data_IF_650133141873
#
_entry.id   IF_650133141873
#
_cell.length_a   1.000
_cell.length_b   1.000
_cell.length_c   1.000
_cell.angle_alpha   90.00
_cell.angle_beta   90.00
_cell.angle_gamma   90.00
#
_symmetry.space_group_name_H-M   'P 1'
#
loop_
_entity.id
_entity.type
_entity.pdbx_description
1 polymer ?
#
# COMPACT_ATOMS: atom_id res chain seq x y z
N UNK A 1 -11.69 -6.68 -8.75
CA UNK A 1 -10.60 -7.44 -8.34
C UNK A 1 -9.20 -6.89 -7.65
N UNK A 2 -8.27 -6.43 -8.40
CA UNK A 2 -7.41 -5.80 -8.61
C UNK A 2 -7.67 -4.72 -7.50
N UNK A 3 -8.57 -3.83 -7.79
CA UNK A 3 -8.75 -2.23 -7.68
C UNK A 3 -9.58 -2.40 -5.91
N UNK A 4 -10.10 -3.34 -5.92
CA UNK A 4 -10.63 -3.68 -4.60
C UNK A 4 -9.75 -4.37 -3.11
N UNK A 5 -8.06 -4.84 -3.96
CA UNK A 5 -7.57 -5.22 -2.84
C UNK A 5 -6.57 -3.79 -2.91
N UNK A 6 -6.50 -3.23 -3.47
CA UNK A 6 -5.50 -1.86 -3.05
C UNK A 6 -6.32 -1.23 -2.38
N UNK A 7 -7.42 -0.74 -2.71
CA UNK A 7 -8.38 0.16 -1.69
C UNK A 7 -7.91 -0.60 -0.32
N UNK A 8 -8.21 -1.83 -0.10
CA UNK A 8 -8.36 -2.97 1.04
C UNK A 8 -7.05 -2.22 1.82
N UNK A 9 -5.62 -2.65 1.43
CA UNK A 9 -4.86 -2.40 1.80
C UNK A 9 -4.09 -0.95 1.96
N UNK A 10 -4.37 -0.41 1.54
CA UNK A 10 -4.39 1.46 1.62
C UNK A 10 -4.90 1.61 2.95
N UNK A 11 -6.41 0.85 3.35
CA UNK A 11 -6.83 1.21 4.35
C UNK A 11 -6.10 0.27 5.93
N UNK A 12 -5.47 -0.40 5.68
CA UNK A 12 -4.83 -1.56 6.76
C UNK A 12 -3.52 -1.43 6.89
N UNK A 13 -3.24 -0.52 5.55
CA UNK A 13 -1.40 -0.21 6.38
C UNK A 13 -1.17 0.65 7.03
N UNK A 14 -2.31 1.47 7.22
CA UNK A 14 -2.21 2.25 8.77
C UNK A 14 -1.96 3.01 9.66
N UNK A 15 -1.76 1.76 10.31
CA UNK A 15 -1.56 1.52 11.62
C UNK A 15 -0.16 0.19 11.86
N UNK A 16 -0.31 -0.76 11.27
CA UNK A 16 0.39 -1.65 11.54
C UNK A 16 1.95 -2.03 10.49
N UNK A 17 3.04 -1.76 11.12
CA UNK A 17 4.54 -2.21 10.43
C UNK A 17 4.16 -2.96 8.89
N UNK A 18 4.80 -2.86 8.11
CA UNK A 18 4.79 -3.36 6.79
C UNK A 18 4.94 -5.02 6.47
N UNK A 19 5.95 -4.72 7.80
CA UNK A 19 6.31 -6.65 7.60
C UNK A 19 4.90 -7.36 8.22
N UNK A 20 4.74 -6.71 9.41
CA UNK A 20 3.19 -7.78 9.99
C UNK A 20 2.03 -8.00 9.16
N UNK A 21 1.87 -6.58 8.29
CA UNK A 21 0.45 -6.42 7.45
C UNK A 21 0.76 -7.18 6.68
N UNK A 22 2.33 -7.14 5.86
CA UNK A 22 2.51 -8.61 4.71
C UNK A 22 2.38 -9.59 4.86
N UNK A 23 2.72 -10.15 6.07
CA UNK A 23 3.01 -11.39 6.68
C UNK A 23 1.59 -11.75 7.00
N UNK A 24 0.67 -11.17 7.59
CA UNK A 24 -0.14 -11.36 7.42
C UNK A 24 -1.49 -11.60 6.34
N UNK A 25 -1.14 -11.07 4.85
CA UNK A 25 -1.82 -11.17 3.95
C UNK A 25 -1.34 -11.81 2.98
N UNK A 26 -0.42 -12.29 2.86
CA UNK A 26 0.67 -13.77 2.09
C UNK A 26 -0.59 -14.61 2.05
N UNK A 27 -1.11 -15.30 3.13
CA UNK A 27 -1.97 -16.41 3.26
C UNK A 27 -3.35 -16.01 2.62
N UNK A 28 -3.55 -15.18 2.26
CA UNK A 28 -4.86 -13.92 1.89
C UNK A 28 -4.84 -14.05 0.75
N UNK A 29 -3.86 -13.78 0.00
CA UNK A 29 -3.64 -13.33 -1.04
C UNK A 29 -3.22 -14.98 -1.81
N UNK A 30 -2.44 -15.98 -1.07
CA UNK A 30 -2.68 -17.64 -1.72
C UNK A 30 -3.88 -17.80 -1.88
N UNK A 31 -4.87 -17.44 -0.93
CA UNK A 31 -6.66 -18.23 -0.99
C UNK A 31 -7.28 -17.70 -2.28
N UNK A 32 -7.13 -16.16 -2.38
CA UNK A 32 -7.67 -15.73 -3.69
C UNK A 32 -7.18 -16.23 -4.77
N UNK A 33 -5.65 -16.11 -5.11
CA UNK A 33 -5.53 -16.34 -5.97
C UNK A 33 -6.23 -18.30 -6.95
N UNK A 34 -5.66 -18.82 -5.70
CA UNK A 34 -6.08 -20.47 -5.51
C UNK A 34 -7.66 -20.59 -5.84
N UNK A 35 -8.69 -19.79 -5.11
CA UNK A 35 -9.66 -19.99 -5.76
C UNK A 35 -10.51 -18.79 -6.95
N UNK A 36 -9.87 -18.20 -7.22
CA UNK A 36 -9.40 -17.25 -8.47
C UNK A 36 -9.50 -17.90 -9.81
N UNK A 37 -8.75 -18.87 -10.23
CA UNK A 37 -7.82 -19.64 -10.42
C UNK A 37 -7.03 -18.59 -11.27
N UNK A 38 -5.89 -17.60 -10.59
CA UNK A 38 -5.25 -16.65 -11.61
C UNK A 38 -3.99 -16.88 -10.43
N UNK A 39 -2.70 -16.63 -11.31
CA UNK A 39 -1.61 -16.28 -10.88
C UNK A 39 -1.41 -15.79 -9.70
N UNK A 40 -0.73 -16.13 -9.09
CA UNK A 40 -0.38 -15.43 -7.74
C UNK A 40 0.34 -13.89 -7.65
N UNK A 41 1.29 -13.72 -8.77
CA UNK A 41 1.77 -12.26 -9.03
C UNK A 41 0.50 -11.11 -9.39
N UNK A 42 -0.96 -12.00 -9.89
CA UNK A 42 -1.77 -10.97 -10.32
C UNK A 42 -2.38 -10.70 -9.32
N UNK A 43 -2.59 -10.91 -7.74
CA UNK A 43 -3.05 -10.99 -6.36
C UNK A 43 -2.17 -10.10 -5.46
N UNK A 44 -0.86 -10.61 -5.69
CA UNK A 44 0.02 -10.37 -4.79
C UNK A 44 1.01 -8.68 -4.95
N UNK A 45 0.91 -8.65 -6.57
CA UNK A 45 1.93 -7.39 -6.78
C UNK A 45 0.90 -6.00 -6.45
N UNK A 46 -0.58 -6.05 -6.42
CA UNK A 46 -1.61 -4.88 -5.84
C UNK A 46 -1.53 -4.98 -4.65
N UNK A 47 -1.52 -6.22 -4.07
CA UNK A 47 -1.29 -6.41 -2.41
C UNK A 47 0.11 -5.64 -2.09
N UNK A 48 1.10 -5.92 -2.48
CA UNK A 48 2.70 -5.27 -2.23
C UNK A 48 2.47 -3.64 -2.77
N UNK A 49 1.86 -3.24 -3.43
CA UNK A 49 1.89 -1.71 -4.09
C UNK A 49 0.80 -1.20 -3.08
N UNK A 50 0.17 -1.57 -2.79
CA UNK A 50 -0.73 -0.85 -2.17
C UNK A 50 -0.66 -0.86 -0.54
N UNK A 51 0.38 -1.78 0.31
CA UNK A 51 0.85 -1.86 1.08
C UNK A 51 1.87 -0.83 1.60
N UNK A 52 2.82 -0.88 0.40
CA UNK A 52 4.16 -0.08 0.51
C UNK A 52 3.71 1.39 0.52
N UNK A 53 2.55 1.88 -0.69
CA UNK A 53 2.44 3.25 -0.65
C UNK A 53 2.13 3.44 0.59
N UNK A 54 0.86 2.96 1.47
CA UNK A 54 0.30 3.70 2.44
C UNK A 54 1.52 3.57 3.60
N UNK A 55 2.41 2.62 3.58
CA UNK A 55 3.27 2.46 4.62
C UNK A 55 4.55 3.75 4.20
N UNK A 56 5.24 3.93 3.37
CA UNK A 56 6.38 4.73 3.27
C UNK A 56 6.06 6.34 2.99
N UNK A 57 4.61 6.64 2.28
CA UNK A 57 4.52 7.48 1.40
C UNK A 57 3.52 8.66 2.88
N UNK A 58 3.36 8.20 4.02
CA UNK A 58 2.39 8.80 4.87
C UNK A 58 2.67 9.11 6.35
N UNK A 59 2.91 10.21 6.92
CA UNK A 59 2.75 10.27 7.94
C UNK A 59 1.89 9.44 8.59
N UNK A 60 1.77 8.75 9.51
CA UNK A 60 2.68 8.87 10.83
C UNK A 60 3.92 8.11 10.88
N UNK A 61 4.13 7.55 10.18
CA UNK A 61 5.44 6.37 10.06
C UNK A 61 6.77 6.77 10.15
N UNK A 62 7.55 6.32 11.07
CA UNK A 62 8.56 7.25 11.59
C UNK A 62 9.67 7.98 10.35
N UNK A 63 9.48 7.58 9.29
CA UNK A 63 10.80 7.97 8.23
C UNK A 63 10.01 9.00 7.08
N UNK A 64 8.95 9.20 6.90
CA UNK A 64 7.81 10.09 6.47
C UNK A 64 7.81 11.48 7.59
N UNK A 65 7.65 10.52 9.13
CA UNK A 65 7.55 11.58 9.89
C UNK A 65 9.14 12.21 10.67
N UNK A 66 9.96 11.80 10.76
CA UNK A 66 11.08 12.54 10.34
C UNK A 66 11.74 13.15 9.94
N UNK A 67 10.78 13.29 8.39
CA UNK A 67 11.48 14.16 7.27
C UNK A 67 10.92 15.66 7.57
N UNK A 68 9.60 15.31 7.98
CA UNK A 68 8.27 16.28 8.48
C UNK A 68 9.19 16.99 9.46
N UNK A 69 9.31 16.57 10.78
CA UNK A 69 9.98 17.21 11.49
C UNK A 69 11.18 17.70 11.29
N UNK A 70 12.41 17.21 10.48
CA UNK A 70 13.80 17.77 9.73
C UNK A 70 13.22 18.87 9.09
N UNK A 71 12.54 19.33 8.27
CA UNK A 71 11.94 20.03 7.37
C UNK A 71 11.32 21.26 8.21
N UNK A 72 10.73 20.93 8.74
CA UNK A 72 9.63 21.64 10.01
C UNK A 72 8.43 21.80 8.60
N UNK A 73 7.54 20.73 7.87
CA UNK A 73 7.09 20.95 6.92
C UNK A 73 5.64 20.84 7.80
N UNK A 74 4.41 20.81 7.26
CA UNK A 74 2.81 21.09 7.88
C UNK A 74 2.65 19.82 7.51
N UNK A 75 2.32 18.73 8.32
CA UNK A 75 1.92 16.88 8.44
C UNK A 75 0.58 17.41 7.31
N UNK A 76 -0.39 17.49 7.63
CA UNK A 76 -1.69 17.47 7.22
C UNK A 76 -1.28 17.84 5.54
N UNK A 77 -0.28 18.52 4.86
CA UNK A 77 0.16 18.71 3.62
C UNK A 77 0.52 17.47 2.94
N UNK A 78 1.48 17.28 3.97
CA UNK A 78 2.11 15.93 3.69
C UNK A 78 1.39 14.69 3.97
N UNK A 79 0.93 14.57 4.62
CA UNK A 79 -0.27 13.67 4.21
C UNK A 79 -1.14 13.70 2.75
N UNK A 80 -1.98 14.74 2.15
CA UNK A 80 -2.44 15.13 1.05
C UNK A 80 -1.48 15.21 0.10
N UNK A 81 -0.50 15.05 0.07
CA UNK A 81 0.96 14.90 -1.16
C UNK A 81 0.89 13.51 -0.97
N UNK A 82 1.03 12.71 0.14
CA UNK A 82 1.48 11.43 -0.31
C UNK A 82 0.51 10.55 -0.54
N UNK A 83 -1.09 11.16 -0.46
CA UNK A 83 -2.03 10.99 -1.33
C UNK A 83 -2.17 10.60 -2.48
N UNK A 84 -2.11 12.06 -2.61
CA UNK A 84 -2.48 12.73 -4.32
C UNK A 84 -1.10 11.98 -5.41
N UNK A 85 0.33 11.57 -4.80
CA UNK A 85 0.88 10.46 -5.29
C UNK A 85 0.95 10.09 -5.28
N UNK A 86 0.44 9.03 -3.67
CA UNK A 86 0.44 7.40 -3.44
C UNK A 86 -0.32 6.87 -4.09
N UNK A 87 -1.66 7.43 -4.49
CA UNK A 87 -2.97 6.67 -5.18
C UNK A 87 -2.31 6.26 -6.56
N UNK A 88 -1.81 7.17 -7.49
CA UNK A 88 -0.99 6.69 -8.86
C UNK A 88 -0.39 5.84 -8.88
N UNK A 89 0.70 5.98 -8.30
CA UNK A 89 2.24 4.81 -7.51
C UNK A 89 1.31 3.92 -7.47
N UNK A 90 -0.21 3.47 -6.38
CA UNK A 90 -0.60 2.16 -6.22
C UNK A 90 -1.23 1.68 -7.30
N UNK A 91 -2.16 2.45 -8.35
CA UNK A 91 -2.79 2.32 -9.34
C UNK A 91 -1.50 1.45 -10.60
N UNK A 92 -0.63 2.26 -10.51
CA UNK A 92 0.22 2.07 -11.80
C UNK A 92 1.48 0.59 -11.40
N UNK A 93 1.47 0.68 -10.02
CA UNK A 93 2.50 -0.47 -9.71
C UNK A 93 1.57 -2.02 -9.21
N UNK A 94 0.31 -1.80 -8.99
CA UNK A 94 -0.65 -2.87 -8.81
C UNK A 94 -1.39 -3.35 -9.85
N UNK A 95 -2.85 -2.84 -9.70
CA UNK A 95 -3.67 -3.13 -11.11
C UNK A 95 -3.29 -2.96 -12.20
N UNK A 96 -2.47 -1.85 -12.60
CA UNK A 96 -2.27 -1.84 -14.74
C UNK A 96 -1.00 -2.50 -14.39
N UNK A 97 -0.10 -3.05 -13.70
CA UNK A 97 0.99 -3.59 -14.37
C UNK A 97 0.58 -4.73 -14.49
N UNK A 98 -0.23 -5.75 -13.10
CA UNK A 98 -0.95 -6.84 -13.70
C UNK A 98 -2.28 -7.14 -14.46
N UNK A 99 -2.42 -6.14 -15.41
CA UNK A 99 -3.08 -6.75 -16.49
C UNK A 99 -2.39 -7.75 -17.58
#
# INVERSE_FOLDING_TARGET
IPAAITAAALLIGMPHLFDVSFVMLVPLVYTVAKRSNTHLLWVGLPMAAGLYVSHGLLPPHPSPTLAVSAYGANTGLTILWGLVIGIPMAVLTGPLLTR
#
